data_IF_682001914822
#
_entry.id   IF_682001914822
#
_cell.length_a   1.000
_cell.length_b   1.000
_cell.length_c   1.000
_cell.angle_alpha   90.00
_cell.angle_beta   90.00
_cell.angle_gamma   90.00
#
_symmetry.space_group_name_H-M   'P 1'
#
loop_
_entity.id
_entity.type
_entity.pdbx_description
1 polymer ?
#
# COMPACT_ATOMS: atom_id res chain seq x y z
N UNK A 1 5.54 23.65 -40.43
CA UNK A 1 5.69 22.85 -38.39
C UNK A 1 4.69 22.77 -37.78
N UNK A 2 3.84 24.12 -37.71
CA UNK A 2 2.29 23.78 -36.99
C UNK A 2 1.51 22.68 -37.50
N UNK A 3 1.49 22.76 -38.43
CA UNK A 3 0.21 21.83 -39.33
C UNK A 3 0.64 20.51 -39.17
N UNK A 4 2.12 20.25 -38.98
CA UNK A 4 2.51 18.87 -38.93
C UNK A 4 2.51 18.29 -37.97
N UNK A 5 2.39 19.10 -36.79
CA UNK A 5 2.83 19.01 -35.05
C UNK A 5 1.26 18.68 -34.61
N UNK A 6 0.32 19.42 -35.37
CA UNK A 6 -1.38 18.87 -35.28
C UNK A 6 -1.64 18.06 -35.46
N UNK A 7 -1.22 17.25 -36.59
CA UNK A 7 -1.58 16.37 -37.21
C UNK A 7 -0.94 14.78 -36.74
N UNK A 8 0.36 14.88 -36.03
CA UNK A 8 0.80 14.57 -34.93
C UNK A 8 -0.27 13.78 -33.92
N UNK A 9 -0.05 15.08 -33.66
CA UNK A 9 -1.14 15.04 -31.75
C UNK A 9 -2.57 13.98 -32.18
N UNK A 10 -3.11 14.73 -33.39
CA UNK A 10 -4.52 14.11 -33.80
C UNK A 10 -4.42 12.13 -34.10
N UNK A 11 -3.32 11.92 -34.90
CA UNK A 11 -2.76 10.56 -35.54
C UNK A 11 -2.57 9.53 -33.78
N UNK A 12 -1.81 10.44 -32.80
CA UNK A 12 -1.97 9.58 -31.74
C UNK A 12 -2.64 9.68 -30.54
N UNK A 13 -4.01 10.55 -31.03
CA UNK A 13 -5.21 10.76 -30.49
C UNK A 13 -6.34 9.40 -30.79
N UNK A 14 -6.09 9.16 -32.19
CA UNK A 14 -6.83 8.00 -33.09
C UNK A 14 -6.65 6.37 -32.48
N UNK A 15 -5.13 6.36 -31.95
CA UNK A 15 -4.59 5.05 -31.23
C UNK A 15 -5.27 4.64 -30.05
N UNK A 16 -6.00 5.83 -29.01
CA UNK A 16 -6.57 4.96 -28.26
C UNK A 16 -8.17 5.05 -28.61
N UNK A 17 -8.46 4.26 -29.31
CA UNK A 17 -9.62 3.70 -29.93
C UNK A 17 -9.88 2.37 -28.80
N UNK A 18 -9.85 2.50 -27.91
CA UNK A 18 -9.63 1.43 -26.84
C UNK A 18 -11.19 0.95 -27.13
N UNK A 19 -11.31 -0.80 -27.39
CA UNK A 19 -12.59 -1.44 -27.22
C UNK A 19 -12.58 -0.96 -25.50
N UNK A 20 -14.31 -0.86 -25.80
CA UNK A 20 -15.03 -1.29 -24.55
C UNK A 20 -15.06 -2.31 -24.16
N UNK A 21 -14.08 -3.25 -23.84
CA UNK A 21 -14.45 -4.73 -23.18
C UNK A 21 -14.92 -3.88 -21.84
N UNK A 22 -16.09 -4.84 -21.26
CA UNK A 22 -16.02 -4.64 -20.16
C UNK A 22 -15.02 -4.64 -18.97
N UNK A 23 -14.47 -3.37 -18.32
CA UNK A 23 -13.52 -3.36 -17.12
C UNK A 23 -13.99 -4.19 -16.40
N UNK A 24 -13.18 -5.17 -16.04
CA UNK A 24 -13.62 -5.79 -14.49
C UNK A 24 -12.75 -5.27 -13.52
N UNK A 25 -13.74 -5.05 -12.36
CA UNK A 25 -13.50 -4.12 -11.53
C UNK A 25 -13.74 -5.31 -10.38
N UNK A 26 -12.70 -5.50 -9.59
CA UNK A 26 -12.66 -5.47 -8.74
C UNK A 26 -12.30 -4.67 -7.25
N UNK A 27 -12.61 -5.29 -6.22
CA UNK A 27 -13.46 -4.51 -4.67
C UNK A 27 -12.65 -5.28 -3.84
N UNK A 28 -11.23 -4.55 -2.65
CA UNK A 28 -10.93 -5.80 -1.82
C UNK A 28 -10.72 -4.95 -0.33
N UNK A 29 -10.97 -5.48 0.49
CA UNK A 29 -10.02 -5.15 1.86
C UNK A 29 -9.74 -6.27 2.97
N UNK A 30 -8.28 -5.92 3.40
CA UNK A 30 -7.56 -6.64 3.51
C UNK A 30 -7.49 -7.10 5.01
N UNK A 31 -7.90 -8.43 5.46
CA UNK A 31 -8.55 -8.38 6.66
C UNK A 31 -7.79 -8.68 8.03
N UNK A 32 -6.28 -9.07 7.60
CA UNK A 32 -5.20 -8.73 8.25
C UNK A 32 -5.00 -7.48 8.86
N UNK A 33 -4.74 -6.58 8.47
CA UNK A 33 -4.80 -5.30 8.83
C UNK A 33 -5.99 -4.75 9.69
N UNK A 34 -7.30 -5.13 8.87
CA UNK A 34 -8.63 -5.03 9.89
C UNK A 34 -8.43 -5.24 11.29
N UNK A 35 -7.65 -6.49 11.58
CA UNK A 35 -7.36 -7.31 12.69
C UNK A 35 -6.55 -6.55 13.61
N UNK A 36 -5.45 -5.58 12.75
CA UNK A 36 -4.98 -4.60 13.47
C UNK A 36 -5.82 -2.87 13.63
N UNK A 37 -6.76 -3.00 13.59
CA UNK A 37 -7.42 -1.76 13.70
C UNK A 37 -7.16 -0.47 12.75
N UNK A 38 -6.74 -1.45 11.14
CA UNK A 38 -5.97 -0.59 10.32
C UNK A 38 -7.42 -0.87 9.22
N UNK A 39 -8.49 0.77 9.23
CA UNK A 39 -9.27 0.19 7.81
C UNK A 39 -8.14 0.36 6.51
N UNK A 40 -9.18 -0.26 5.86
CA UNK A 40 -8.38 -0.70 4.46
C UNK A 40 -9.66 -0.90 3.39
N UNK A 41 -8.94 -0.22 2.21
CA UNK A 41 -10.22 -0.65 0.60
C UNK A 41 -9.13 -0.56 -0.10
N UNK A 42 -9.36 -1.41 -1.34
CA UNK A 42 -8.46 -1.43 -2.36
C UNK A 42 -9.19 -1.44 -3.76
N UNK A 43 -9.04 -0.76 -4.65
CA UNK A 43 -9.60 -1.15 -6.00
C UNK A 43 -8.95 -1.86 -7.08
N UNK A 44 -9.02 -2.91 -7.82
CA UNK A 44 -8.46 -3.54 -8.40
C UNK A 44 -9.04 -3.69 -10.23
N UNK A 45 -8.32 -2.95 -11.08
CA UNK A 45 -8.64 -2.79 -12.47
C UNK A 45 -8.08 -4.04 -13.52
N UNK A 46 -8.92 -4.64 -14.70
CA UNK A 46 -8.39 -5.58 -15.31
C UNK A 46 -7.87 -4.59 -16.71
N UNK A 47 -5.63 -4.56 -16.87
CA UNK A 47 -5.91 -3.77 -17.90
C UNK A 47 -5.72 -4.59 -19.31
N UNK A 48 -5.16 -5.56 -19.01
CA UNK A 48 -5.21 -6.72 -19.88
C UNK A 48 -5.18 -7.86 -19.54
N UNK A 49 -5.56 -9.45 -20.66
CA UNK A 49 -5.30 -10.44 -19.99
C UNK A 49 -5.00 -11.09 -18.94
N UNK A 50 -3.93 -10.34 -18.67
CA UNK A 50 -2.80 -10.96 -17.18
C UNK A 50 -2.09 -9.83 -16.56
N UNK A 51 -2.52 -8.24 -16.84
CA UNK A 51 -2.59 -7.29 -16.35
C UNK A 51 -3.38 -6.82 -15.16
N UNK A 52 -3.12 -6.20 -14.24
CA UNK A 52 -3.98 -5.54 -13.50
C UNK A 52 -3.11 -4.36 -12.97
N UNK A 53 -4.05 -3.14 -12.41
CA UNK A 53 -3.66 -2.03 -11.50
C UNK A 53 -4.59 -2.14 -10.61
N UNK A 54 -4.30 -2.31 -9.02
CA UNK A 54 -4.48 -2.24 -7.91
C UNK A 54 -4.00 -0.50 -7.07
N UNK A 55 -5.31 -0.08 -6.83
CA UNK A 55 -4.68 0.60 -5.66
C UNK A 55 -5.52 0.55 -4.33
N UNK A 56 -4.46 0.77 -3.38
CA UNK A 56 -5.24 0.31 -2.00
C UNK A 56 -4.75 1.60 -1.12
N UNK A 57 -6.03 1.99 -0.23
CA UNK A 57 -5.61 3.28 0.73
C UNK A 57 -5.87 2.61 2.55
N UNK A 58 -5.21 2.82 3.29
CA UNK A 58 -5.06 2.53 3.90
C UNK A 58 -5.23 3.62 5.15
N UNK A 59 -6.09 3.53 6.29
CA UNK A 59 -6.20 4.95 7.36
C UNK A 59 -6.21 4.30 9.03
N UNK A 60 -5.78 4.82 9.97
CA UNK A 60 -5.66 4.76 10.94
C UNK A 60 -6.15 6.11 11.75
N UNK A 61 -7.04 5.93 12.64
CA UNK A 61 -7.07 7.40 13.25
C UNK A 61 -6.63 7.66 14.86
N UNK A 62 -6.72 6.06 15.37
CA UNK A 62 -7.26 6.22 16.93
C UNK A 62 -6.49 6.64 17.74
N UNK A 63 -6.91 7.20 18.74
CA UNK A 63 -5.83 7.10 20.09
C UNK A 63 -6.20 5.98 21.31
N UNK A 64 -5.41 5.19 21.34
CA UNK A 64 -5.95 4.15 22.25
C UNK A 64 -5.92 4.72 23.95
N UNK A 65 -6.36 3.46 24.56
CA UNK A 65 -6.11 3.57 26.15
C UNK A 65 -4.25 4.03 26.25
N UNK A 66 -4.36 4.92 27.42
CA UNK A 66 -3.08 5.40 27.87
C UNK A 66 -2.18 6.00 26.64
N UNK A 67 -3.25 6.89 26.31
CA UNK A 67 -2.54 7.99 25.11
C UNK A 67 -1.66 7.65 23.69
N UNK A 68 -1.86 6.13 23.62
CA UNK A 68 -1.24 5.65 22.74
C UNK A 68 -1.53 6.38 21.58
N UNK A 69 -0.51 6.78 19.91
CA UNK A 69 -0.75 7.03 19.03
C UNK A 69 -0.65 5.44 18.46
N UNK A 70 -1.65 5.76 17.30
CA UNK A 70 -1.48 4.46 16.42
C UNK A 70 -2.48 5.82 15.30
N UNK A 71 -1.30 6.17 14.45
CA UNK A 71 -2.30 7.22 13.49
C UNK A 71 -1.60 7.13 12.02
N UNK A 72 -2.03 6.93 10.85
CA UNK A 72 -1.50 7.14 9.97
C UNK A 72 -2.17 6.81 8.67
N UNK A 73 -1.93 7.33 7.59
CA UNK A 73 -2.84 6.83 6.10
C UNK A 73 -1.80 6.61 5.31
N UNK A 74 -1.98 5.93 4.48
CA UNK A 74 -1.21 5.33 3.26
C UNK A 74 -1.95 5.23 1.83
N UNK A 75 -1.17 5.41 0.94
CA UNK A 75 -1.73 5.09 -0.75
C UNK A 75 -0.71 3.91 -1.09
N UNK A 76 -0.73 2.55 -1.73
CA UNK A 76 0.09 1.78 -1.87
C UNK A 76 -0.65 1.57 -3.63
N UNK A 77 -0.35 1.89 -4.77
CA UNK A 77 -0.41 1.53 -6.44
C UNK A 77 0.30 0.53 -6.34
N UNK A 78 -0.08 -0.45 -7.02
CA UNK A 78 0.42 -1.98 -7.38
C UNK A 78 -0.18 -1.90 -9.06
N UNK A 79 0.77 -2.18 -9.53
CA UNK A 79 0.70 -3.01 -11.04
C UNK A 79 1.23 -4.49 -10.81
N UNK A 80 0.28 -5.48 -11.58
CA UNK A 80 0.11 -6.98 -10.76
C UNK A 80 0.29 -7.89 -12.05
N UNK A 81 1.20 -8.70 -12.48
CA UNK A 81 1.17 -9.83 -13.47
C UNK A 81 0.66 -11.03 -12.97
N UNK A 82 -0.23 -11.26 -13.61
CA UNK A 82 -0.68 -12.86 -13.10
C UNK A 82 -0.08 -14.09 -14.50
N UNK A 83 0.10 -15.14 -14.00
CA UNK A 83 0.76 -16.56 -14.56
C UNK A 83 -0.17 -16.43 -15.94
N UNK A 84 -1.23 -16.74 -15.52
CA UNK A 84 -2.40 -17.29 -16.34
C UNK A 84 -3.67 -16.33 -16.69
N UNK A 85 -4.48 -15.99 -16.02
CA UNK A 85 -5.68 -14.86 -16.40
C UNK A 85 -5.63 -13.90 -14.89
N UNK A 86 -6.15 -12.89 -15.37
CA UNK A 86 -6.01 -11.91 -14.22
C UNK A 86 -7.09 -12.81 -13.14
N UNK A 87 -6.75 -12.03 -11.56
CA UNK A 87 -7.74 -12.39 -10.81
C UNK A 87 -8.16 -14.06 -9.98
N UNK A 88 -7.03 -15.20 -10.75
CA UNK A 88 -6.99 -16.27 -10.17
C UNK A 88 -5.30 -16.88 -10.53
N UNK A 89 -5.44 -16.96 -9.22
CA UNK A 89 -4.20 -18.38 -9.14
C UNK A 89 -2.50 -17.57 -9.03
N UNK A 90 -1.21 -17.51 -9.39
CA UNK A 90 -0.13 -17.11 -9.11
C UNK A 90 -0.23 -15.18 -9.80
N UNK A 91 0.37 -14.55 -9.09
CA UNK A 91 0.65 -13.20 -9.67
C UNK A 91 2.06 -12.87 -8.53
N UNK A 92 2.93 -11.38 -9.61
CA UNK A 92 3.58 -10.92 -9.23
C UNK A 92 3.17 -9.48 -9.13
N UNK A 93 3.74 -8.70 -7.96
CA UNK A 93 2.98 -6.92 -7.93
C UNK A 93 4.44 -6.50 -8.05
N UNK A 94 4.62 -4.94 -8.77
CA UNK A 94 5.33 -4.57 -8.73
C UNK A 94 4.60 -2.97 -7.69
N UNK A 95 4.80 -2.56 -6.43
CA UNK A 95 4.32 -1.50 -5.66
C UNK A 95 5.08 -0.07 -5.30
N UNK A 96 4.77 1.06 -5.26
CA UNK A 96 5.02 2.15 -4.57
C UNK A 96 4.29 2.09 -3.88
N UNK A 97 4.30 2.79 -2.71
CA UNK A 97 3.22 3.10 -0.87
C UNK A 97 3.73 4.74 -0.76
N UNK A 98 3.02 5.21 -0.27
CA UNK A 98 3.29 6.64 0.62
C UNK A 98 1.99 6.98 0.80
N UNK A 99 2.55 7.84 2.55
CA UNK A 99 1.92 8.10 3.75
C UNK A 99 2.24 8.83 4.69
N UNK A 100 1.60 9.11 5.39
CA UNK A 100 2.24 9.82 6.67
C UNK A 100 1.52 8.89 7.88
N UNK A 101 2.51 9.45 9.09
CA UNK A 101 2.18 8.46 10.40
C UNK A 101 2.62 9.44 11.11
N UNK A 102 1.92 8.90 12.90
CA UNK A 102 2.37 9.74 13.99
C UNK A 102 2.16 8.56 14.61
N UNK A 103 2.83 8.41 15.15
CA UNK A 103 3.08 6.99 16.12
C UNK A 103 3.51 6.71 17.22
N UNK A 104 3.54 6.28 18.64
CA UNK A 104 4.20 6.21 19.20
C UNK A 104 3.28 5.64 20.69
N UNK A 105 4.42 4.92 21.47
CA UNK A 105 3.48 4.82 23.02
C UNK A 105 3.08 3.39 22.42
N UNK A 106 3.68 2.60 22.06
CA UNK A 106 3.00 0.89 21.74
C UNK A 106 4.52 0.28 22.23
N UNK A 107 3.84 -0.15 23.29
CA UNK A 107 4.46 -0.90 24.31
C UNK A 107 5.01 -2.30 23.61
N UNK A 108 6.08 -2.64 23.10
CA UNK A 108 6.50 -3.95 22.09
C UNK A 108 7.86 -4.19 22.13
N UNK A 109 8.53 -5.39 22.35
CA UNK A 109 9.68 -5.59 22.07
C UNK A 109 10.15 -6.22 20.71
N UNK A 110 9.22 -5.93 19.93
CA UNK A 110 9.52 -6.48 18.88
C UNK A 110 10.45 -5.62 17.58
N UNK A 111 11.17 -6.85 17.23
CA UNK A 111 12.25 -6.59 16.13
C UNK A 111 12.27 -7.03 15.37
N UNK A 112 12.30 -6.91 14.01
CA UNK A 112 12.36 -7.65 12.62
C UNK A 112 13.71 -6.84 11.75
N UNK A 113 13.97 -7.81 10.78
CA UNK A 113 15.31 -7.45 10.10
C UNK A 113 15.72 -6.19 10.36
N UNK A 114 16.32 -6.30 11.34
CA UNK A 114 17.62 -5.16 11.93
C UNK A 114 16.71 -3.80 12.25
N UNK A 115 15.45 -3.28 12.46
CA UNK A 115 14.81 -2.71 12.44
C UNK A 115 14.08 -2.63 14.07
N UNK A 116 14.60 -2.32 14.62
CA UNK A 116 14.05 -2.19 16.26
C UNK A 116 12.68 -1.36 16.81
N UNK A 117 11.85 -2.13 16.31
CA UNK A 117 10.48 -1.32 16.86
C UNK A 117 10.19 -0.86 18.51
N UNK A 118 11.22 -1.74 19.74
CA UNK A 118 10.69 -1.48 20.65
C UNK A 118 11.16 -0.17 21.27
N UNK A 119 11.37 0.84 20.41
CA UNK A 119 11.39 2.23 20.10
C UNK A 119 10.38 2.71 19.90
N UNK A 120 9.50 2.70 19.55
CA UNK A 120 8.04 2.81 19.61
C UNK A 120 7.40 2.75 20.51
N UNK A 121 7.74 1.88 22.06
CA UNK A 121 7.60 1.83 23.62
C UNK A 121 7.58 3.56 24.08
N UNK A 122 8.28 3.88 23.83
CA UNK A 122 8.63 5.03 24.75
C UNK A 122 9.13 6.21 23.98
N UNK A 123 9.23 6.46 22.54
CA UNK A 123 9.06 7.20 21.27
C UNK A 123 8.06 7.67 20.48
N UNK A 124 7.84 8.77 20.44
CA UNK A 124 6.82 9.17 19.22
C UNK A 124 7.11 9.36 18.41
N UNK A 125 7.16 8.92 16.81
CA UNK A 125 7.59 8.80 15.61
C UNK A 125 6.44 9.48 14.77
N UNK A 126 6.68 11.14 14.00
CA UNK A 126 5.69 11.70 13.24
C UNK A 126 6.71 11.94 12.18
N UNK A 127 6.29 11.85 10.69
CA UNK A 127 6.56 11.47 9.42
C UNK A 127 5.95 11.74 8.48
N UNK A 128 6.52 11.32 7.39
CA UNK A 128 5.86 10.56 6.64
C UNK A 128 6.73 10.06 5.24
N UNK A 129 6.53 8.62 4.63
CA UNK A 129 7.28 7.73 4.08
C UNK A 129 6.87 7.52 2.61
N UNK A 130 7.70 7.17 1.71
CA UNK A 130 7.70 6.76 0.34
C UNK A 130 8.30 5.81 0.13
N UNK A 131 8.27 4.87 -0.93
CA UNK A 131 8.91 3.76 -1.20
C UNK A 131 8.09 2.88 -2.00
N UNK A 132 8.70 1.28 -2.30
CA UNK A 132 8.38 0.99 -3.61
C UNK A 132 8.96 -0.31 -3.54
N UNK A 133 8.13 -1.37 -3.84
CA UNK A 133 8.38 -3.37 -3.64
C UNK A 133 8.13 -3.84 -4.02
N UNK A 134 8.36 -5.33 -4.42
CA UNK A 134 7.98 -6.05 -5.01
C UNK A 134 7.10 -7.14 -4.12
N UNK A 135 5.94 -8.00 -4.73
CA UNK A 135 5.02 -8.27 -4.16
C UNK A 135 5.37 -9.78 -4.43
N UNK A 136 4.03 -11.07 -3.99
CA UNK A 136 3.94 -12.07 -4.97
C UNK A 136 2.72 -12.40 -4.21
N UNK A 137 1.67 -13.06 -4.72
CA UNK A 137 0.54 -13.19 -3.98
C UNK A 137 0.10 -14.68 -5.15
N UNK A 138 -0.96 -14.80 -4.32
CA UNK A 138 -2.07 -16.06 -4.77
C UNK A 138 -3.64 -15.67 -4.54
N UNK A 139 -4.36 -16.17 -5.27
CA UNK A 139 -5.58 -15.69 -5.44
C UNK A 139 -6.59 -16.96 -5.48
N UNK A 140 -7.34 -17.38 -4.76
CA UNK A 140 -8.10 -18.35 -4.78
C UNK A 140 -9.52 -17.91 -4.93
N UNK A 141 -10.54 -18.69 -6.02
CA UNK A 141 -11.83 -18.63 -6.65
C UNK A 141 -12.45 -19.25 -5.35
N UNK A 142 -13.65 -18.22 -4.26
CA UNK A 142 -14.00 -18.76 -3.47
C UNK A 142 -15.78 -19.00 -4.15
N UNK A 143 -16.23 -17.99 -5.05
CA UNK A 143 -17.32 -18.37 -5.89
C UNK A 143 -17.10 -17.37 -6.98
N UNK A 144 -18.28 -17.41 -7.18
CA UNK A 144 -18.45 -16.86 -8.66
C UNK A 144 -18.15 -15.18 -8.99
N UNK A 145 -18.24 -14.49 -7.80
CA UNK A 145 -17.84 -13.01 -7.37
C UNK A 145 -16.48 -12.75 -6.36
N UNK A 146 -16.87 -13.58 -5.34
CA UNK A 146 -15.98 -13.68 -4.05
C UNK A 146 -14.56 -14.26 -4.68
N UNK A 147 -13.59 -13.72 -4.36
CA UNK A 147 -11.78 -14.73 -4.22
C UNK A 147 -11.46 -14.01 -2.62
N UNK A 148 -10.74 -15.01 -2.43
CA UNK A 148 -9.44 -14.87 -1.17
C UNK A 148 -8.23 -14.71 -1.85
N UNK A 149 -7.79 -13.26 -1.42
CA UNK A 149 -5.99 -13.29 -1.77
C UNK A 149 -5.13 -13.17 -0.84
N UNK A 150 -4.02 -13.85 -0.95
CA UNK A 150 -2.53 -13.92 -0.14
C UNK A 150 -1.81 -13.25 -0.79
N UNK A 151 -0.75 -12.12 0.02
CA UNK A 151 0.15 -11.53 -0.79
C UNK A 151 1.09 -11.25 0.06
N UNK A 152 2.47 -10.92 0.11
CA UNK A 152 3.61 -11.11 0.70
C UNK A 152 4.43 -9.92 -0.36
N UNK A 153 5.06 -9.20 0.11
CA UNK A 153 5.92 -8.00 -0.62
C UNK A 153 7.00 -7.44 0.17
N UNK A 154 8.04 -7.51 -0.04
CA UNK A 154 9.76 -6.59 0.39
C UNK A 154 9.74 -5.75 -0.66
N UNK A 155 10.50 -4.36 -0.06
CA UNK A 155 10.42 -3.27 -0.11
C UNK A 155 11.16 -2.42 0.37
N UNK A 156 12.07 -1.37 -0.15
CA UNK A 156 12.35 -0.29 0.41
C UNK A 156 11.93 1.12 0.65
N UNK A 157 11.92 1.49 1.84
CA UNK A 157 10.65 3.16 2.15
C UNK A 157 11.89 4.11 2.49
N UNK A 158 12.00 5.45 2.11
CA UNK A 158 12.74 6.45 3.02
C UNK A 158 11.50 7.14 3.53
N UNK A 159 12.15 7.27 4.94
CA UNK A 159 10.97 8.16 5.69
C UNK A 159 11.57 9.66 6.25
N UNK A 160 10.90 10.51 6.15
CA UNK A 160 11.89 11.43 7.16
C UNK A 160 10.52 11.83 8.65
N UNK A 161 10.74 11.76 9.54
CA UNK A 161 10.13 12.07 10.76
C UNK A 161 11.08 12.88 11.70
N UNK A 162 10.28 13.50 12.72
CA UNK A 162 10.62 14.11 14.04
C UNK A 162 10.32 13.06 15.25
N UNK A 163 11.57 13.07 16.19
CA UNK A 163 11.09 12.00 17.36
C UNK A 163 10.88 12.80 18.45
N UNK A 164 10.05 12.77 19.35
CA UNK A 164 9.70 13.53 20.31
C UNK A 164 9.93 12.06 21.78
N UNK A 165 10.17 12.65 23.03
CA UNK A 165 10.46 11.92 23.98
C UNK A 165 9.16 10.68 24.55
N UNK A 166 8.12 11.31 24.36
CA UNK A 166 7.03 10.93 24.89
C UNK A 166 5.55 11.55 23.91
N UNK A 167 4.22 10.47 24.05
CA UNK A 167 3.37 10.99 23.30
C UNK A 167 2.65 12.00 23.06
N UNK A 168 2.79 13.01 24.80
CA UNK A 168 2.21 14.39 24.83
C UNK A 168 3.63 15.30 25.52
N UNK A 169 4.80 14.99 25.60
CA UNK A 169 5.17 15.88 26.14
C UNK A 169 6.60 15.85 25.50
N UNK A 170 7.39 16.87 25.70
CA UNK A 170 9.07 16.94 25.48
C UNK A 170 9.39 18.33 24.16
N UNK A 171 10.62 18.51 23.93
CA UNK A 171 10.73 18.90 22.99
C UNK A 171 11.48 17.66 22.23
N UNK A 172 11.45 18.04 20.69
CA UNK A 172 11.99 17.16 19.78
C UNK A 172 13.15 16.63 19.56
N UNK A 173 13.54 15.76 20.07
CA UNK A 173 14.84 14.87 20.09
C UNK A 173 15.20 15.16 18.57
N UNK A 174 14.55 14.95 17.75
CA UNK A 174 15.30 14.40 16.64
C UNK A 174 14.29 15.31 15.43
N UNK A 175 14.97 16.17 14.87
CA UNK A 175 14.08 17.12 13.17
C UNK A 175 14.59 16.55 12.46
N UNK A 176 13.44 16.24 11.40
CA UNK A 176 13.80 15.88 9.96
C UNK A 176 14.30 15.00 9.65
N UNK A 177 15.11 13.99 10.60
CA UNK A 177 15.97 12.69 10.57
C UNK A 177 14.96 12.38 9.39
N UNK A 178 16.40 11.78 8.29
CA UNK A 178 16.43 10.72 7.04
C UNK A 178 16.16 9.04 8.15
N UNK A 179 15.58 8.20 7.66
CA UNK A 179 15.70 6.82 7.30
C UNK A 179 15.52 5.84 6.43
N UNK A 180 16.16 4.83 6.64
CA UNK A 180 15.93 3.72 5.58
C UNK A 180 15.58 2.54 5.79
N UNK A 181 14.79 1.99 5.33
CA UNK A 181 14.41 0.95 5.65
C UNK A 181 14.25 -0.30 4.41
N UNK A 182 14.43 -1.53 4.82
CA UNK A 182 14.46 -2.67 3.43
C UNK A 182 13.98 -3.52 4.40
N UNK A 183 12.95 -4.23 4.01
CA UNK A 183 11.86 -5.48 4.61
C UNK A 183 10.97 -5.63 3.96
N UNK A 184 9.85 -6.32 4.49
CA UNK A 184 8.42 -6.58 4.21
C UNK A 184 7.56 -4.65 4.43
N UNK A 185 7.06 -4.65 3.33
CA UNK A 185 6.73 -3.52 2.92
C UNK A 185 4.81 -3.82 2.64
N UNK A 186 4.52 -5.27 2.32
CA UNK A 186 2.98 -5.50 2.47
C UNK A 186 2.53 -7.31 2.97
N UNK A 187 1.74 -7.25 3.55
CA UNK A 187 1.02 -8.57 4.35
C UNK A 187 -0.30 -8.32 3.90
N UNK A 188 -0.86 -9.32 3.09
CA UNK A 188 -2.38 -9.19 3.23
C UNK A 188 -3.41 -10.42 3.08
N UNK A 189 -4.04 -10.79 3.33
CA UNK A 189 -5.16 -11.48 3.38
C UNK A 189 -6.53 -10.54 3.13
N UNK A 190 -6.77 -10.68 1.46
CA UNK A 190 -7.64 -9.97 1.11
C UNK A 190 -8.73 -10.51 0.50
N UNK A 191 -10.16 -10.08 1.46
CA UNK A 191 -11.37 -10.36 0.76
C UNK A 191 -11.76 -9.77 -0.40
N UNK A 192 -11.93 -10.19 -1.35
CA UNK A 192 -12.21 -9.40 -3.05
C UNK A 192 -13.27 -9.53 -3.20
N UNK A 193 -14.12 -9.03 -4.07
CA UNK A 193 -15.33 -9.03 -4.95
C UNK A 193 -15.39 -8.39 -6.22
N UNK A 194 -15.85 -9.33 -7.02
CA UNK A 194 -15.68 -8.84 -8.81
C UNK A 194 -17.13 -8.22 -9.04
N UNK A 195 -17.41 -7.38 -9.81
CA UNK A 195 -18.27 -6.71 -10.60
C UNK A 195 -18.68 -7.41 -11.87
#
# INVERSE_FOLDING_TARGET
>A
MKRTILLLVASLSGMFSSTAEAQDINVKTNVLADAFLNVNAGVEIGLAPRWTLDVAGYYNGWTLSHDRKWKHWMVQPEARYWFCDRFVGHFVGLHALGGQYNIGGLKNSFSFLGTDFSKLSDRRYQGWMAGAGLAYGYSWMLGKRWNLEAEIGVGYVYTRYDSYPCAKCGTKIEKNKAGHYIGPTKAAINLVYSF
#
